data_IF_301451236702
#
_entry.id   IF_301451236702
#
_cell.length_a   1.000
_cell.length_b   1.000
_cell.length_c   1.000
_cell.angle_alpha   90.00
_cell.angle_beta   90.00
_cell.angle_gamma   90.00
#
_symmetry.space_group_name_H-M   'P 1'
#
loop_
_entity.id
_entity.type
_entity.pdbx_description
1 polymer ?
#
# COMPACT_ATOMS: atom_id res chain seq x y z
N UNK A 1 -27.96 -0.19 -0.54
CA UNK A 1 -27.23 -0.49 -2.14
C UNK A 1 -26.05 0.09 -1.67
N UNK A 2 -24.90 -1.14 -1.38
CA UNK A 2 -23.50 -1.53 -1.37
C UNK A 2 -23.10 -1.01 -3.04
N UNK A 3 -22.23 -0.31 -3.25
CA UNK A 3 -21.22 -0.29 -4.56
C UNK A 3 -21.54 0.63 -5.45
N UNK A 4 -22.13 1.81 -5.76
CA UNK A 4 -22.58 2.65 -6.99
C UNK A 4 -21.26 3.01 -7.62
N UNK A 5 -20.06 3.37 -6.07
CA UNK A 5 -18.76 4.27 -6.82
C UNK A 5 -17.46 3.51 -5.87
N UNK A 6 -17.75 2.32 -6.41
CA UNK A 6 -16.55 1.20 -6.30
C UNK A 6 -15.66 0.80 -5.11
N UNK A 7 -16.83 1.27 -4.16
CA UNK A 7 -16.44 0.69 -2.61
C UNK A 7 -16.66 -0.48 -2.25
N UNK A 8 -16.91 -1.02 -3.34
CA UNK A 8 -16.83 -2.78 -3.49
C UNK A 8 -15.57 -2.95 -3.88
N UNK A 9 -15.16 -2.10 -5.10
CA UNK A 9 -13.33 -3.00 -5.79
C UNK A 9 -12.48 -2.63 -4.29
N UNK A 10 -12.51 -1.91 -3.32
CA UNK A 10 -11.66 -1.34 -2.46
C UNK A 10 -11.95 -2.26 -1.48
N UNK A 11 -12.75 -2.66 -1.46
CA UNK A 11 -13.15 -3.87 0.14
C UNK A 11 -12.50 -5.31 -0.36
N UNK A 12 -12.65 -5.97 -1.55
CA UNK A 12 -11.94 -6.97 -2.37
C UNK A 12 -10.89 -6.45 -2.25
N UNK A 13 -9.90 -5.20 -2.69
CA UNK A 13 -8.73 -5.33 -2.43
C UNK A 13 -7.80 -4.83 -0.96
N UNK A 14 -8.66 -4.50 -0.39
CA UNK A 14 -8.61 -4.93 1.66
C UNK A 14 -8.68 -6.48 1.46
N UNK A 15 -9.45 -6.94 0.76
CA UNK A 15 -9.91 -8.45 1.18
C UNK A 15 -8.19 -9.39 0.65
N UNK A 16 -8.07 -9.06 -0.64
CA UNK A 16 -7.14 -9.33 -1.19
C UNK A 16 -5.74 -9.20 -0.46
N UNK A 17 -5.57 -7.56 -0.22
CA UNK A 17 -4.30 -7.68 0.57
C UNK A 17 -4.26 -8.41 1.79
N UNK A 18 -5.18 -8.79 2.71
CA UNK A 18 -5.43 -9.53 3.86
C UNK A 18 -5.38 -11.11 3.59
N UNK A 19 -5.74 -11.46 2.71
CA UNK A 19 -5.30 -12.41 2.13
C UNK A 19 -3.95 -12.73 1.88
N UNK A 20 -3.34 -12.33 1.18
CA UNK A 20 -1.80 -12.33 0.67
C UNK A 20 -0.82 -12.17 2.03
N UNK A 21 -1.67 -11.30 3.08
CA UNK A 21 -0.39 -11.19 4.65
C UNK A 21 -0.90 -12.47 5.30
N UNK A 22 -1.97 -13.22 5.25
CA UNK A 22 -2.39 -14.23 6.09
C UNK A 22 -2.28 -15.81 5.42
N UNK A 23 -1.79 -15.41 4.01
CA UNK A 23 -1.74 -16.58 2.78
C UNK A 23 -0.52 -17.57 3.74
N UNK A 24 -0.23 -18.84 4.17
CA UNK A 24 0.91 -19.68 4.50
C UNK A 24 1.79 -19.31 3.47
N UNK A 25 3.24 -19.08 3.71
CA UNK A 25 4.13 -19.41 2.17
C UNK A 25 4.25 -20.74 1.92
N UNK A 26 4.22 -21.11 0.36
CA UNK A 26 4.00 -22.17 0.08
C UNK A 26 5.17 -22.77 0.40
N UNK A 27 6.04 -23.90 0.57
CA UNK A 27 7.36 -24.69 1.03
C UNK A 27 8.02 -24.14 -0.55
N UNK A 28 8.88 -23.83 -0.17
CA UNK A 28 9.80 -23.41 -1.57
C UNK A 28 10.60 -24.79 -1.56
N UNK A 29 10.05 -24.84 -3.38
CA UNK A 29 10.35 -26.09 -4.33
C UNK A 29 11.76 -26.11 -4.82
N UNK A 30 12.02 -24.71 -4.80
CA UNK A 30 13.76 -24.50 -5.54
C UNK A 30 14.92 -24.16 -4.74
N UNK A 31 15.22 -25.41 -3.61
CA UNK A 31 16.38 -25.75 -3.14
C UNK A 31 17.15 -24.21 -2.35
N UNK A 32 16.83 -24.85 -1.32
CA UNK A 32 17.11 -24.13 0.05
C UNK A 32 18.11 -22.79 0.78
N UNK A 33 19.26 -23.18 0.17
CA UNK A 33 20.53 -22.95 0.23
C UNK A 33 21.07 -21.54 0.06
N UNK A 34 21.09 -21.31 -1.45
CA UNK A 34 21.01 -19.12 -1.74
C UNK A 34 19.29 -18.35 -0.75
N UNK A 35 18.63 -19.45 -0.51
CA UNK A 35 17.32 -18.36 0.27
C UNK A 35 17.49 -18.14 1.57
N UNK A 36 18.12 -19.38 1.94
CA UNK A 36 18.17 -19.56 3.62
C UNK A 36 18.88 -18.25 4.06
N UNK A 37 20.60 -18.31 3.17
CA UNK A 37 21.50 -17.08 3.44
C UNK A 37 21.71 -15.72 2.89
N UNK A 38 19.84 -15.29 2.48
CA UNK A 38 19.14 -14.32 2.42
C UNK A 38 18.15 -13.92 3.00
N UNK A 39 17.98 -15.05 3.38
CA UNK A 39 16.43 -14.81 4.64
C UNK A 39 16.37 -13.91 5.53
N UNK A 40 17.38 -13.52 5.84
CA UNK A 40 17.66 -12.13 7.39
C UNK A 40 17.58 -11.13 5.93
N UNK A 41 17.95 -10.69 5.00
CA UNK A 41 18.26 -9.79 4.79
C UNK A 41 16.61 -9.30 3.61
N UNK A 42 15.95 -10.65 2.90
CA UNK A 42 14.57 -10.26 2.40
C UNK A 42 13.53 -9.85 4.07
N UNK A 43 14.06 -10.53 4.95
CA UNK A 43 13.11 -10.16 6.31
C UNK A 43 13.32 -8.80 6.73
N UNK A 44 14.52 -8.12 6.22
CA UNK A 44 14.40 -6.83 7.08
C UNK A 44 14.43 -5.79 5.94
N UNK A 45 14.08 -6.21 4.27
CA UNK A 45 13.81 -5.24 3.72
C UNK A 45 12.17 -5.69 3.64
N UNK A 46 11.63 -7.08 3.76
CA UNK A 46 10.06 -6.34 3.91
C UNK A 46 9.84 -6.11 5.36
N UNK A 47 10.17 -6.04 6.44
CA UNK A 47 9.72 -5.10 7.41
C UNK A 47 9.85 -3.61 7.12
N UNK A 48 11.13 -3.52 6.77
CA UNK A 48 11.27 -1.82 6.10
C UNK A 48 10.68 -1.19 5.27
N UNK A 49 10.18 -2.20 4.35
CA UNK A 49 9.56 -2.17 3.30
C UNK A 49 8.35 -1.41 3.91
N UNK A 50 7.43 -2.33 4.47
CA UNK A 50 6.09 -2.19 5.41
C UNK A 50 5.95 -0.83 6.04
N UNK A 51 6.91 -0.71 6.91
CA UNK A 51 7.23 0.32 7.55
C UNK A 51 7.08 1.69 7.23
N UNK A 52 7.51 1.65 5.32
CA UNK A 52 7.73 3.14 5.15
C UNK A 52 6.49 2.80 4.38
N UNK A 53 5.92 1.60 3.44
CA UNK A 53 4.35 1.89 2.85
C UNK A 53 3.37 2.09 4.18
N UNK A 54 3.22 2.00 5.49
CA UNK A 54 2.66 2.22 6.27
C UNK A 54 2.50 3.80 6.69
N UNK A 55 3.36 4.18 6.69
CA UNK A 55 3.75 5.73 6.76
C UNK A 55 3.19 6.49 5.81
N UNK A 56 4.07 6.12 4.24
CA UNK A 56 3.21 6.72 3.14
C UNK A 56 1.46 6.73 3.29
N UNK A 57 1.43 5.08 3.35
CA UNK A 57 -0.21 5.10 3.21
C UNK A 57 -1.23 5.69 3.88
N UNK A 58 -0.88 5.92 5.08
CA UNK A 58 -1.49 6.33 6.17
C UNK A 58 -1.37 8.32 6.45
N UNK A 59 -0.53 8.42 6.17
CA UNK A 59 0.18 9.64 6.06
C UNK A 59 -0.33 11.01 4.61
N UNK A 60 -0.23 9.86 3.65
CA UNK A 60 -1.22 10.23 2.66
C UNK A 60 -2.47 10.17 2.22
N UNK A 61 -3.12 8.49 2.56
CA UNK A 61 -4.42 8.82 2.87
C UNK A 61 -5.44 9.67 3.92
N UNK A 62 -4.54 10.41 4.59
CA UNK A 62 -5.20 11.22 5.69
C UNK A 62 -5.10 12.59 5.31
N UNK A 63 -3.76 13.36 5.06
CA UNK A 63 -3.85 14.00 4.52
C UNK A 63 -4.84 14.48 3.00
N UNK A 64 -5.08 13.47 2.48
CA UNK A 64 -5.71 13.79 0.98
C UNK A 64 -7.86 13.56 1.09
N UNK A 65 -7.63 12.85 2.00
CA UNK A 65 -9.01 12.19 3.11
C UNK A 65 -10.15 13.16 2.32
N UNK A 66 -10.23 14.70 2.75
CA UNK A 66 -10.93 15.73 2.35
C UNK A 66 -10.61 15.70 0.70
N UNK A 67 -10.15 15.81 0.43
CA UNK A 67 -10.22 15.79 -1.49
C UNK A 67 -9.93 14.73 -1.89
N UNK A 68 -10.23 13.70 -1.78
CA UNK A 68 -10.55 12.21 -2.53
C UNK A 68 -11.96 12.20 -2.57
N UNK A 69 -12.18 11.99 -4.03
CA UNK A 69 -13.56 11.78 -4.61
C UNK A 69 -13.19 10.32 -5.17
N UNK A 70 -14.19 9.35 -5.14
CA UNK A 70 -14.27 8.07 -5.86
C UNK A 70 -14.58 7.79 -6.77
N UNK A 71 -15.19 9.13 -7.38
CA UNK A 71 -16.16 9.55 -8.35
C UNK A 71 -14.48 10.18 -9.81
N UNK A 72 -14.74 10.28 -10.48
CA UNK A 72 -14.23 10.49 -11.91
C UNK A 72 -13.84 12.17 -11.69
N UNK A 73 -15.24 12.84 -11.19
CA UNK A 73 -15.47 14.35 -11.47
C UNK A 73 -14.56 14.42 -9.99
N UNK A 74 -13.87 15.95 -10.82
CA UNK A 74 -12.86 16.29 -9.18
C UNK A 74 -13.82 16.95 -8.62
N UNK A 75 -13.48 16.95 -6.86
CA UNK A 75 -14.42 17.83 -6.04
C UNK A 75 -14.43 19.14 -6.21
N UNK A 76 -15.54 20.47 -6.33
CA UNK A 76 -15.20 21.66 -6.37
C UNK A 76 -14.60 22.36 -5.80
N UNK A 77 -14.18 21.79 -4.55
CA UNK A 77 -13.48 22.27 -3.27
C UNK A 77 -11.66 21.51 -3.52
N UNK A 78 -11.44 20.91 -4.15
CA UNK A 78 -10.23 20.21 -4.62
C UNK A 78 -8.87 21.00 -4.17
N UNK A 79 -8.11 21.34 -3.49
CA UNK A 79 -7.00 22.25 -2.95
C UNK A 79 -5.77 21.24 -3.24
N UNK A 80 -4.34 22.08 -3.68
CA UNK A 80 -3.11 21.20 -3.81
C UNK A 80 -2.79 20.64 -2.44
N UNK A 81 -2.61 19.93 -2.01
CA UNK A 81 -1.91 19.58 -0.82
C UNK A 81 -0.50 19.19 -1.43
N UNK A 82 0.27 20.33 -0.60
CA UNK A 82 1.73 20.15 -0.92
C UNK A 82 2.23 20.11 0.92
N UNK A 83 2.16 20.03 1.59
CA UNK A 83 1.85 19.31 3.19
C UNK A 83 2.07 18.42 3.45
N UNK A 84 2.84 17.98 4.40
CA UNK A 84 3.26 16.53 4.83
C UNK A 84 3.95 15.47 3.92
N UNK A 85 3.01 14.69 4.02
CA UNK A 85 3.82 13.13 3.25
C UNK A 85 3.92 13.65 1.39
N UNK A 86 3.05 14.75 1.21
CA UNK A 86 3.19 15.21 -0.36
C UNK A 86 4.32 16.20 -0.32
N UNK A 87 4.81 16.73 0.91
CA UNK A 87 6.16 17.41 0.45
C UNK A 87 7.17 16.87 -0.28
N UNK A 88 7.44 15.63 0.07
CA UNK A 88 8.28 14.76 -0.07
C UNK A 88 7.95 13.70 -0.89
N UNK A 89 6.44 13.61 -1.53
CA UNK A 89 6.29 12.96 -2.54
C UNK A 89 5.12 12.89 -3.23
N UNK A 90 5.01 12.96 -4.35
CA UNK A 90 3.65 13.33 -5.04
C UNK A 90 3.08 12.48 -4.80
N UNK A 91 3.28 11.01 -5.24
CA UNK A 91 2.13 10.08 -5.36
C UNK A 91 2.27 9.31 -3.88
N UNK A 92 2.39 9.86 -2.87
CA UNK A 92 2.56 8.82 -1.50
C UNK A 92 2.05 7.21 -1.59
N UNK A 93 0.53 7.13 -1.67
CA UNK A 93 -0.27 6.23 -2.02
C UNK A 93 0.41 4.90 -3.11
N UNK A 94 1.00 5.22 -4.16
CA UNK A 94 1.63 4.75 -5.05
C UNK A 94 3.12 4.34 -4.64
N UNK A 95 3.83 5.04 -4.06
CA UNK A 95 5.04 4.78 -3.15
C UNK A 95 4.92 3.93 -2.35
N UNK A 96 3.69 4.07 -1.10
CA UNK A 96 3.48 2.85 -0.16
C UNK A 96 3.16 1.66 -0.85
N UNK A 97 2.13 1.38 -2.08
CA UNK A 97 2.32 0.00 -2.65
C UNK A 97 3.64 -0.51 -3.09
N UNK A 98 4.56 0.32 -3.77
CA UNK A 98 5.40 -0.10 -4.11
C UNK A 98 6.47 -0.66 -3.05
N UNK A 99 6.48 -0.13 -1.78
CA UNK A 99 7.68 -0.19 -0.80
C UNK A 99 6.53 -1.66 0.20
N UNK A 100 5.42 -1.63 -0.28
CA UNK A 100 5.04 -3.20 0.60
C UNK A 100 5.19 -4.43 -0.35
N UNK A 101 5.78 -3.78 -1.53
CA UNK A 101 5.89 -5.26 -2.40
C UNK A 101 7.11 -5.69 -2.49
N UNK A 102 8.50 -4.44 -1.73
CA UNK A 102 9.55 -5.00 -1.80
C UNK A 102 9.93 -6.73 -0.75
N UNK A 103 9.08 -7.00 -0.14
CA UNK A 103 9.49 -8.08 0.36
C UNK A 103 9.66 -9.69 -0.33
#
# INVERSE_FOLDING_TARGET
>A
MIGSRGEFLVAIQMALVALYLFVPEWPDLRGDAMYEQLTLLRRGSLVTGVLIAVALGIGGSLTIRRYLTQLPYPVDHSKLVDTGVYALVRHPLYSSQLFAATG
#
